data_IF_206860474284
#
_entry.id   IF_206860474284
#
_cell.length_a   1.000
_cell.length_b   1.000
_cell.length_c   1.000
_cell.angle_alpha   90.00
_cell.angle_beta   90.00
_cell.angle_gamma   90.00
#
_symmetry.space_group_name_H-M   'P 1'
#
loop_
_entity.id
_entity.type
_entity.pdbx_description
1 polymer ?
#
# COMPACT_ATOMS: atom_id res chain seq x y z
N UNK A 1 35.21 -12.60 25.56
CA UNK A 1 34.32 -12.72 25.67
C UNK A 1 33.35 -12.57 24.17
N UNK A 2 32.57 -13.68 24.11
CA UNK A 2 32.01 -14.01 22.45
C UNK A 2 31.22 -13.08 22.70
N UNK A 3 30.77 -12.16 21.76
CA UNK A 3 29.75 -11.34 21.34
C UNK A 3 28.73 -12.21 20.15
N UNK A 4 27.76 -12.79 21.21
CA UNK A 4 26.80 -14.02 20.54
C UNK A 4 25.58 -13.22 19.00
N UNK A 5 26.50 -13.41 17.70
CA UNK A 5 25.72 -12.87 16.81
C UNK A 5 24.28 -13.93 16.77
N UNK A 6 23.29 -13.02 17.01
CA UNK A 6 22.12 -13.50 16.74
C UNK A 6 21.78 -13.98 15.37
N UNK A 7 22.06 -15.49 15.11
CA UNK A 7 21.86 -16.07 13.72
C UNK A 7 20.41 -15.90 13.68
N UNK A 8 19.40 -15.03 13.24
CA UNK A 8 18.15 -14.77 12.88
C UNK A 8 17.93 -15.80 12.30
N UNK A 9 16.65 -16.54 12.07
CA UNK A 9 16.18 -17.54 11.37
C UNK A 9 15.70 -17.03 10.03
N UNK A 10 15.39 -17.58 8.34
CA UNK A 10 15.30 -17.06 7.67
C UNK A 10 13.81 -17.28 7.20
N UNK A 11 12.97 -16.18 8.08
CA UNK A 11 11.90 -16.53 7.90
C UNK A 11 10.77 -14.81 8.18
N UNK A 12 11.83 -13.66 7.85
CA UNK A 12 11.38 -12.68 8.13
C UNK A 12 10.60 -11.98 6.97
N UNK A 13 9.23 -12.45 6.97
CA UNK A 13 8.58 -12.18 5.63
C UNK A 13 7.80 -10.55 5.84
N UNK A 14 7.66 -9.60 5.70
CA UNK A 14 6.68 -8.20 6.13
C UNK A 14 5.72 -8.20 6.18
N UNK A 15 4.78 -6.99 6.65
CA UNK A 15 3.50 -7.16 5.97
C UNK A 15 3.10 -6.71 5.08
N UNK A 16 4.09 -6.28 4.34
CA UNK A 16 3.87 -5.85 2.48
C UNK A 16 4.26 -7.05 1.30
N UNK A 17 4.99 -7.85 2.25
CA UNK A 17 4.95 -9.43 1.53
C UNK A 17 3.81 -10.41 1.62
N UNK A 18 3.16 -10.19 2.91
CA UNK A 18 1.50 -10.47 3.30
C UNK A 18 0.39 -9.59 2.51
N UNK A 19 0.87 -8.67 2.19
CA UNK A 19 -0.09 -7.90 1.74
C UNK A 19 -0.28 -8.51 -0.13
N UNK A 20 1.21 -8.41 -0.51
CA UNK A 20 0.99 -8.72 -2.59
C UNK A 20 0.16 -10.15 -2.30
N UNK A 21 0.59 -11.05 -1.28
CA UNK A 21 -0.04 -12.56 -1.12
C UNK A 21 -1.51 -12.55 -1.34
N UNK A 22 -2.33 -11.17 -0.36
CA UNK A 22 -3.34 -11.47 0.13
C UNK A 22 -3.80 -10.47 -1.30
N UNK A 23 -3.30 -9.72 -2.24
CA UNK A 23 -4.18 -9.10 -3.24
C UNK A 23 -3.59 -9.72 -4.37
N UNK A 24 -2.83 -11.04 -4.54
CA UNK A 24 -2.73 -11.93 -5.53
C UNK A 24 -4.40 -12.47 -5.56
N UNK A 25 -4.38 -13.27 -3.89
CA UNK A 25 -6.17 -13.93 -3.95
C UNK A 25 -6.92 -13.13 -4.32
N UNK A 26 -6.96 -11.89 -4.12
CA UNK A 26 -8.22 -10.93 -4.30
C UNK A 26 -8.37 -10.94 -6.11
N UNK A 27 -7.18 -10.34 -6.31
CA UNK A 27 -7.07 -10.46 -8.01
C UNK A 27 -7.74 -11.51 -8.90
N UNK A 28 -6.98 -13.09 -8.18
CA UNK A 28 -7.71 -14.13 -8.79
C UNK A 28 -9.16 -14.13 -8.83
N UNK A 29 -9.91 -14.32 -7.23
CA UNK A 29 -11.21 -13.84 -6.86
C UNK A 29 -12.05 -12.59 -8.07
N UNK A 30 -11.50 -11.98 -8.17
CA UNK A 30 -12.49 -10.48 -9.13
C UNK A 30 -12.18 -11.12 -10.70
N UNK A 31 -11.00 -11.65 -10.65
CA UNK A 31 -11.16 -12.24 -12.22
C UNK A 31 -11.79 -13.13 -12.30
N UNK A 32 -11.63 -14.27 -11.84
CA UNK A 32 -12.99 -15.26 -11.75
C UNK A 32 -14.29 -14.68 -11.73
N UNK A 33 -14.72 -13.49 -10.89
CA UNK A 33 -16.15 -12.84 -11.01
C UNK A 33 -16.69 -12.49 -12.58
N UNK A 34 -15.13 -12.09 -13.06
CA UNK A 34 -15.52 -11.63 -14.71
C UNK A 34 -16.52 -10.27 -14.62
N UNK A 35 -16.39 -9.81 -13.71
CA UNK A 35 -17.30 -8.23 -13.61
C UNK A 35 -17.00 -7.21 -14.39
N UNK A 36 -17.99 -6.07 -15.01
CA UNK A 36 -17.38 -5.00 -15.48
C UNK A 36 -17.90 -3.47 -14.92
N UNK A 37 -17.11 -2.90 -14.63
CA UNK A 37 -17.78 -1.54 -13.97
C UNK A 37 -18.49 -0.96 -14.50
N UNK A 38 -18.91 0.38 -14.32
CA UNK A 38 -19.81 1.37 -14.91
C UNK A 38 -19.50 1.66 -16.27
N UNK A 39 -17.95 1.52 -16.38
CA UNK A 39 -16.90 2.55 -17.82
C UNK A 39 -17.14 0.86 -18.12
N UNK A 40 -17.52 -0.63 -18.06
CA UNK A 40 -16.90 -1.47 -18.90
C UNK A 40 -15.56 -2.18 -18.90
N UNK A 41 -14.73 -1.93 -17.49
CA UNK A 41 -13.23 -2.21 -17.65
C UNK A 41 -13.47 -3.20 -16.20
N UNK A 42 -12.45 -4.44 -15.94
CA UNK A 42 -12.41 -5.49 -15.32
C UNK A 42 -12.27 -4.77 -14.14
N UNK A 43 -13.24 -5.66 -13.06
CA UNK A 43 -13.30 -4.74 -11.68
C UNK A 43 -11.39 -5.39 -10.89
N UNK A 44 -11.17 -5.87 -11.59
CA UNK A 44 -8.94 -5.89 -10.68
C UNK A 44 -8.44 -4.93 -11.15
N UNK A 45 -8.83 -3.97 -11.93
CA UNK A 45 -8.30 -2.34 -12.17
C UNK A 45 -8.00 -1.59 -10.50
N UNK A 46 -9.32 -1.94 -10.12
CA UNK A 46 -9.32 -1.16 -8.34
C UNK A 46 -8.50 -1.77 -7.46
N UNK A 47 -7.81 -2.60 -7.54
CA UNK A 47 -6.56 -3.54 -6.77
C UNK A 47 -5.30 -2.39 -7.51
N UNK A 48 -5.35 -2.24 -8.39
CA UNK A 48 -3.82 -0.94 -9.14
C UNK A 48 -3.40 -0.05 -7.74
N UNK A 49 -4.26 0.72 -7.17
CA UNK A 49 -3.27 1.44 -6.08
C UNK A 49 -2.82 0.66 -5.01
N UNK A 50 -3.39 -0.87 -4.63
CA UNK A 50 -2.95 -1.58 -3.41
C UNK A 50 -1.69 -2.05 -4.08
N UNK A 51 -1.49 -2.75 -5.21
CA UNK A 51 -0.44 -3.06 -5.36
C UNK A 51 0.83 -1.97 -5.40
N UNK A 52 0.85 -0.67 -6.51
CA UNK A 52 1.30 0.25 -6.70
C UNK A 52 1.99 0.54 -4.87
N UNK A 53 1.26 0.80 -3.76
CA UNK A 53 1.22 0.71 -2.11
C UNK A 53 2.12 -0.51 -1.70
N UNK A 54 1.86 -1.65 -1.91
CA UNK A 54 2.64 -2.63 -1.27
C UNK A 54 3.46 -3.08 -2.22
N UNK A 55 3.69 -2.50 -2.61
CA UNK A 55 4.92 -2.88 -4.01
C UNK A 55 6.41 -1.75 -3.80
N UNK A 56 5.94 -0.51 -3.53
CA UNK A 56 6.77 0.52 -2.90
C UNK A 56 6.81 0.01 -1.86
N UNK A 57 6.01 -0.17 -0.91
CA UNK A 57 5.91 0.48 0.59
C UNK A 57 5.48 1.75 0.90
N UNK A 58 5.46 2.82 -0.28
CA UNK A 58 4.73 4.00 0.15
C UNK A 58 3.17 4.31 0.54
N UNK A 59 2.96 4.28 1.26
CA UNK A 59 1.65 4.53 2.03
C UNK A 59 0.86 6.16 1.45
N UNK A 60 -0.77 5.69 1.85
CA UNK A 60 -0.96 7.47 1.57
C UNK A 60 -0.65 8.39 2.64
N UNK A 61 -0.49 7.28 3.75
CA UNK A 61 0.12 8.15 5.63
C UNK A 61 1.63 9.00 5.26
N UNK A 62 2.51 8.25 4.38
CA UNK A 62 3.93 8.89 4.18
C UNK A 62 3.98 9.55 2.83
N UNK A 63 2.67 9.93 2.15
CA UNK A 63 2.44 10.92 1.64
C UNK A 63 2.15 11.81 2.17
N UNK A 64 1.52 11.95 3.01
CA UNK A 64 0.63 13.08 3.90
C UNK A 64 1.96 13.54 4.99
N UNK A 65 2.59 12.65 5.39
CA UNK A 65 4.05 13.13 6.27
C UNK A 65 4.95 13.77 5.31
N UNK A 66 5.24 13.36 4.19
CA UNK A 66 6.21 14.14 3.62
C UNK A 66 5.63 15.46 2.64
N UNK A 67 4.11 15.30 2.48
CA UNK A 67 3.39 16.59 2.86
C UNK A 67 4.05 17.90 3.48
N UNK A 68 3.20 17.16 5.19
CA UNK A 68 3.17 17.92 6.30
C UNK A 68 4.55 18.20 6.06
N UNK A 69 6.12 17.88 6.06
CA UNK A 69 7.74 18.29 6.30
C UNK A 69 7.80 19.04 5.40
N UNK A 70 7.34 19.11 4.46
CA UNK A 70 8.14 19.89 3.19
C UNK A 70 6.99 21.19 2.67
N UNK A 71 6.01 20.56 2.04
CA UNK A 71 4.86 21.63 1.59
C UNK A 71 4.04 22.57 2.46
N UNK A 72 3.91 21.45 3.30
CA UNK A 72 2.97 22.30 4.34
C UNK A 72 3.87 22.92 5.74
N UNK A 73 5.37 22.71 5.52
CA UNK A 73 5.92 23.51 6.64
C UNK A 73 5.40 23.14 8.25
N UNK A 74 4.87 22.26 8.18
CA UNK A 74 4.80 21.71 9.79
C UNK A 74 3.11 21.89 10.06
N UNK A 75 1.99 22.50 8.94
CA UNK A 75 0.89 22.83 8.95
C UNK A 75 0.11 21.47 8.59
N UNK A 76 -0.65 21.54 9.20
CA UNK A 76 -2.09 19.99 8.56
C UNK A 76 -3.16 20.78 8.26
N UNK A 77 -3.40 22.01 8.75
CA UNK A 77 -4.35 22.67 7.95
C UNK A 77 -4.57 22.76 6.22
N UNK A 78 -3.73 22.51 5.78
CA UNK A 78 -3.90 22.31 4.14
C UNK A 78 -4.63 20.65 3.58
N UNK A 79 -4.32 19.83 4.93
CA UNK A 79 -4.86 18.50 4.57
C UNK A 79 -6.70 18.73 4.57
N UNK A 80 -7.54 19.38 4.76
CA UNK A 80 -8.49 20.32 4.77
C UNK A 80 -9.42 20.40 3.33
N UNK A 81 -8.38 21.21 2.66
CA UNK A 81 -8.75 21.61 1.28
C UNK A 81 -7.86 20.62 0.50
N UNK A 82 -7.03 20.14 0.48
CA UNK A 82 -6.53 19.16 -0.55
C UNK A 82 -7.04 18.33 -0.89
N UNK A 83 -7.52 17.41 0.15
CA UNK A 83 -7.61 16.11 0.58
C UNK A 83 -9.73 16.18 0.74
N UNK A 84 -10.13 16.92 0.71
CA UNK A 84 -11.66 17.46 0.59
C UNK A 84 -12.70 15.98 -0.10
N UNK A 85 -13.41 15.90 -0.24
CA UNK A 85 -14.23 15.01 -1.12
C UNK A 85 -15.80 15.74 -1.26
#
# INVERSE_FOLDING_TARGET
>A
MEVGIWHLPPTLITVGDIALDALEIAHAGLARRAALDFFGFDETHFLTPLFQIAESGLTPAEELLRAYERRWKGNVDPAFEEYAY
#
